data_IF_691578215156
#
_entry.id   IF_691578215156
#
_cell.length_a   1.000
_cell.length_b   1.000
_cell.length_c   1.000
_cell.angle_alpha   90.00
_cell.angle_beta   90.00
_cell.angle_gamma   90.00
#
_symmetry.space_group_name_H-M   'P 1'
#
loop_
_entity.id
_entity.type
_entity.pdbx_description
1 polymer ?
#
# COMPACT_ATOMS: atom_id res chain seq x y z
N UNK A 1 18.30 -2.16 7.80
CA UNK A 1 17.70 -2.49 8.32
C UNK A 1 16.26 -3.24 7.73
N UNK A 2 16.00 -4.45 7.95
CA UNK A 2 14.71 -5.48 7.31
C UNK A 2 13.19 -5.82 8.10
N UNK A 3 12.48 -5.82 8.31
CA UNK A 3 11.21 -6.06 9.47
C UNK A 3 10.35 -6.72 8.98
N UNK A 4 10.06 -8.42 9.36
CA UNK A 4 8.43 -9.10 8.80
C UNK A 4 7.40 -8.38 9.45
N UNK A 5 6.48 -7.26 8.86
CA UNK A 5 5.57 -7.18 9.28
C UNK A 5 4.47 -6.95 8.61
N UNK A 6 3.17 -7.20 9.30
CA UNK A 6 1.57 -7.05 8.03
C UNK A 6 1.38 -5.43 8.09
N UNK A 7 1.45 -4.52 7.24
CA UNK A 7 1.61 -3.11 7.90
C UNK A 7 -0.36 -2.96 7.16
N UNK A 8 -0.74 -2.48 8.18
CA UNK A 8 -2.23 -1.80 8.04
C UNK A 8 -2.69 -0.14 8.29
N UNK A 9 -3.63 -0.31 8.50
CA UNK A 9 -4.22 0.97 9.55
C UNK A 9 -4.80 0.82 10.98
N UNK A 10 -4.69 -0.11 11.59
CA UNK A 10 -4.73 -0.37 12.95
C UNK A 10 -3.67 -1.67 13.58
N UNK A 11 -3.44 -1.45 14.50
CA UNK A 11 -2.33 -2.16 15.54
C UNK A 11 -3.21 -3.76 16.13
N UNK A 12 -2.56 -5.00 15.71
CA UNK A 12 -3.04 -5.62 16.68
C UNK A 12 -4.43 -6.33 15.93
N UNK A 13 -4.91 -5.99 14.73
CA UNK A 13 -5.84 -6.82 14.06
C UNK A 13 -5.35 -7.79 13.21
N UNK A 14 -6.15 -8.94 13.25
CA UNK A 14 -6.01 -10.47 12.95
C UNK A 14 -6.07 -10.33 11.49
N UNK A 15 -5.69 -10.35 10.52
CA UNK A 15 -5.98 -10.95 9.03
C UNK A 15 -5.46 -12.22 8.70
N UNK A 16 -6.64 -12.91 7.34
CA UNK A 16 -5.95 -13.96 7.23
C UNK A 16 -5.14 -13.46 5.60
N UNK A 17 -3.79 -13.78 5.87
CA UNK A 17 -2.63 -13.35 4.87
C UNK A 17 -2.86 -14.75 3.90
N UNK A 18 -3.20 -14.26 2.51
CA UNK A 18 -3.26 -15.41 1.70
C UNK A 18 -2.00 -15.17 1.17
N UNK A 19 -1.13 -16.54 0.57
CA UNK A 19 -0.08 -17.15 0.09
C UNK A 19 -0.51 -17.17 -1.56
N UNK A 20 0.30 -16.63 -2.31
CA UNK A 20 -0.34 -17.08 -3.70
C UNK A 20 1.00 -18.11 -3.76
N UNK A 21 0.68 -18.53 -5.03
CA UNK A 21 1.98 -19.29 -5.56
C UNK A 21 3.26 -18.45 -6.58
N UNK A 22 2.66 -17.36 -6.84
CA UNK A 22 3.73 -16.16 -6.81
C UNK A 22 3.51 -15.56 -5.62
N UNK A 23 5.05 -15.33 -4.69
CA UNK A 23 4.99 -14.57 -4.01
C UNK A 23 4.41 -12.73 -3.86
N UNK A 24 4.90 -11.98 -5.37
CA UNK A 24 4.06 -11.34 -5.35
C UNK A 24 2.67 -10.89 -4.91
N UNK A 25 2.06 -11.76 -5.57
CA UNK A 25 0.46 -11.11 -5.42
C UNK A 25 0.11 -11.80 -4.21
N UNK A 26 0.61 -12.03 -3.12
CA UNK A 26 0.27 -12.72 -1.91
C UNK A 26 -0.88 -11.41 -1.03
N UNK A 27 -1.44 -11.72 -0.06
CA UNK A 27 -2.58 -10.46 -0.04
C UNK A 27 -3.25 -11.01 1.63
N UNK A 28 -3.80 -9.62 1.97
CA UNK A 28 -4.38 -10.05 2.56
C UNK A 28 -6.18 -9.53 2.21
N UNK A 29 -6.55 -9.89 0.63
CA UNK A 29 -7.46 -9.14 0.58
C UNK A 29 -7.71 -10.52 -0.88
N UNK A 30 -9.20 -10.91 -0.82
CA UNK A 30 -9.48 -12.47 -1.63
C UNK A 30 -9.20 -11.86 -3.43
N UNK A 31 -8.61 -13.15 -3.70
CA UNK A 31 -8.35 -12.40 -5.39
C UNK A 31 -9.70 -12.36 -6.25
N UNK A 32 -9.96 -11.29 -6.74
CA UNK A 32 -11.28 -11.23 -7.66
C UNK A 32 -11.00 -11.06 -8.94
N UNK A 33 -11.24 -10.17 -9.76
CA UNK A 33 -10.48 -9.96 -11.59
C UNK A 33 -9.00 -10.31 -11.57
N UNK A 34 -7.93 -10.18 -10.49
CA UNK A 34 -6.96 -10.56 -10.18
C UNK A 34 -6.91 -11.70 -11.19
N UNK A 35 -7.86 -13.04 -11.23
CA UNK A 35 -7.48 -13.81 -11.98
C UNK A 35 -8.06 -14.33 -13.13
N UNK A 36 -8.66 -13.36 -13.96
CA UNK A 36 -8.96 -12.74 -15.27
C UNK A 36 -7.68 -12.52 -15.93
N UNK A 37 -7.28 -11.93 -15.16
CA UNK A 37 -6.21 -11.19 -15.57
C UNK A 37 -4.68 -12.07 -15.65
N UNK A 38 -4.39 -12.98 -14.87
CA UNK A 38 -3.38 -14.09 -14.06
C UNK A 38 -4.04 -15.04 -13.67
N UNK A 39 -4.79 -16.05 -14.69
CA UNK A 39 -5.16 -17.49 -14.40
C UNK A 39 -4.62 -18.19 -13.79
N UNK A 40 -3.21 -18.16 -13.83
CA UNK A 40 -2.07 -18.56 -12.98
C UNK A 40 -1.64 -18.74 -11.71
N UNK A 41 -2.39 -17.68 -11.37
CA UNK A 41 -2.07 -17.38 -9.96
C UNK A 41 -3.44 -17.45 -9.10
N UNK A 42 -2.60 -18.28 -7.74
CA UNK A 42 -3.85 -18.57 -7.09
C UNK A 42 -3.10 -19.02 -5.74
N UNK A 43 -3.80 -18.69 -4.57
CA UNK A 43 -3.67 -18.79 -3.63
C UNK A 43 -3.23 -20.44 -3.29
N UNK A 44 -2.26 -20.78 -2.16
CA UNK A 44 -1.86 -21.98 -2.27
C UNK A 44 -2.00 -22.62 -0.48
N UNK A 45 -2.10 -21.24 0.39
CA UNK A 45 -2.26 -21.69 1.65
C UNK A 45 -3.00 -19.94 2.16
N UNK A 46 -3.13 -20.08 3.55
CA UNK A 46 -3.97 -18.98 4.42
C UNK A 46 -3.11 -18.83 5.81
N UNK A 47 -2.51 -17.93 6.37
CA UNK A 47 -1.97 -18.09 7.39
C UNK A 47 -2.51 -16.51 8.05
N UNK A 48 -2.84 -16.68 9.62
CA UNK A 48 -3.10 -15.81 10.54
C UNK A 48 -2.25 -15.01 11.01
N UNK A 49 -1.95 -13.32 10.47
CA UNK A 49 -1.25 -12.66 10.82
C UNK A 49 -1.45 -11.45 11.71
N UNK A 50 -1.07 -11.11 12.68
CA UNK A 50 -1.38 -9.44 13.33
C UNK A 50 -1.00 -8.82 12.92
N UNK A 51 -1.31 -7.34 11.97
CA UNK A 51 -1.00 -6.19 11.16
C UNK A 51 -0.11 -5.37 12.39
N UNK A 52 0.20 -4.26 12.05
CA UNK A 52 1.15 -2.95 12.93
C UNK A 52 1.11 -1.93 11.24
N UNK A 53 0.70 -0.47 12.46
CA UNK A 53 0.78 0.70 11.34
C UNK A 53 2.08 0.70 11.22
N UNK A 54 2.43 1.87 10.04
CA UNK A 54 3.69 2.59 9.75
C UNK A 54 4.17 3.18 10.89
N UNK A 55 3.03 3.91 11.86
CA UNK A 55 3.82 5.23 12.69
C UNK A 55 4.14 3.92 13.51
N UNK A 56 3.57 2.84 14.18
CA UNK A 56 4.45 1.76 14.78
C UNK A 56 5.32 1.20 14.94
N UNK A 57 5.36 1.19 13.97
CA UNK A 57 6.74 0.53 13.13
C UNK A 57 7.99 1.64 13.48
N UNK A 58 7.88 2.77 12.91
CA UNK A 58 8.85 3.93 13.33
C UNK A 58 8.90 4.06 14.67
N UNK A 59 7.48 4.26 15.60
CA UNK A 59 8.10 4.35 16.94
C UNK A 59 8.60 2.81 17.95
N UNK A 60 8.42 1.80 17.68
CA UNK A 60 8.87 0.35 17.58
C UNK A 60 10.61 0.23 17.79
N UNK A 61 10.75 0.73 16.26
CA UNK A 61 12.12 0.66 15.96
C UNK A 61 13.10 1.83 15.71
N UNK A 62 12.33 3.09 16.03
CA UNK A 62 13.36 4.05 17.14
C UNK A 62 13.58 4.59 15.73
N UNK A 63 12.79 4.34 14.40
CA UNK A 63 13.12 5.21 13.20
C UNK A 63 13.01 6.73 13.35
N UNK A 64 14.07 7.51 13.11
CA UNK A 64 13.79 9.17 13.19
C UNK A 64 12.86 8.74 11.56
N UNK A 65 12.34 9.90 11.91
CA UNK A 65 10.60 10.51 10.42
C UNK A 65 11.90 11.01 9.48
N UNK A 66 12.31 12.08 10.06
CA UNK A 66 13.56 12.91 9.16
C UNK A 66 14.45 12.41 8.58
N UNK A 67 14.94 10.94 8.87
CA UNK A 67 16.02 10.65 7.65
C UNK A 67 15.21 9.97 6.53
N UNK A 68 13.92 10.09 6.20
CA UNK A 68 13.31 9.89 5.40
C UNK A 68 12.31 10.55 5.21
N UNK A 69 12.38 10.64 3.54
CA UNK A 69 11.67 11.62 3.07
C UNK A 69 10.54 11.12 1.50
N UNK A 70 10.93 9.83 1.63
CA UNK A 70 10.02 9.25 0.56
C UNK A 70 9.37 7.88 0.84
N UNK A 71 8.38 7.41 0.71
CA UNK A 71 7.59 6.07 0.99
C UNK A 71 7.47 5.31 -0.54
N UNK A 72 8.23 3.61 -0.17
CA UNK A 72 7.71 3.17 -1.45
C UNK A 72 6.63 1.87 -1.11
N UNK A 73 5.41 1.87 -1.68
CA UNK A 73 4.37 1.58 -1.01
C UNK A 73 3.97 0.44 -2.17
N UNK A 74 3.68 -1.30 -1.89
CA UNK A 74 3.64 -2.11 -2.92
C UNK A 74 3.16 -3.48 -1.97
N UNK A 75 1.97 -3.54 -1.32
CA UNK A 75 1.20 -4.24 -0.42
C UNK A 75 -0.01 -5.31 -0.78
N UNK A 76 0.10 -5.24 -2.32
CA UNK A 76 -1.21 -6.04 -2.70
C UNK A 76 -2.58 -5.47 -2.34
N UNK A 77 -2.90 -4.37 -2.94
CA UNK A 77 -4.23 -4.16 -2.72
C UNK A 77 -4.00 -3.20 -1.21
N UNK A 78 -3.52 -3.63 -0.18
CA UNK A 78 -3.82 -2.48 1.06
C UNK A 78 -2.94 -1.51 0.98
N UNK A 79 -2.17 -0.75 0.07
CA UNK A 79 -1.51 0.83 -0.03
C UNK A 79 -2.19 1.91 0.80
N UNK A 80 -3.74 1.61 0.23
CA UNK A 80 -4.33 2.90 1.25
C UNK A 80 -4.54 2.56 3.20
N UNK A 81 -4.83 1.52 3.49
CA UNK A 81 -4.59 1.01 4.43
C UNK A 81 -3.14 1.38 4.91
N UNK A 82 -2.19 1.24 4.44
CA UNK A 82 -0.19 1.10 4.94
C UNK A 82 -0.56 2.83 5.10
N UNK A 83 -0.98 3.91 3.53
CA UNK A 83 -0.79 5.07 4.26
C UNK A 83 -1.41 6.07 5.75
N UNK A 84 -2.53 5.26 5.82
CA UNK A 84 -3.79 5.73 7.29
C UNK A 84 -2.87 4.97 7.97
N UNK A 85 -2.23 3.97 8.48
CA UNK A 85 -1.41 3.65 9.55
C UNK A 85 -0.21 4.51 9.89
N UNK A 86 0.04 5.38 8.59
CA UNK A 86 0.95 5.95 8.51
C UNK A 86 1.15 7.98 8.76
N UNK A 87 -0.24 8.16 9.00
CA UNK A 87 -0.43 9.52 9.12
C UNK A 87 0.05 10.19 10.16
N UNK A 88 1.05 10.25 11.36
CA UNK A 88 1.61 11.00 12.29
C UNK A 88 3.13 11.12 11.36
N UNK A 89 3.36 10.58 10.58
CA UNK A 89 4.95 10.72 10.24
C UNK A 89 4.82 10.96 8.90
N UNK A 90 3.36 11.16 8.03
CA UNK A 90 2.90 11.06 6.63
C UNK A 90 3.71 13.00 6.28
N UNK A 91 3.51 13.53 7.15
CA UNK A 91 4.01 14.69 7.16
C UNK A 91 5.95 15.73 6.86
N UNK A 92 6.69 14.14 7.25
CA UNK A 92 7.81 13.98 7.00
C UNK A 92 7.90 13.39 5.89
N UNK A 93 7.05 12.69 4.78
CA UNK A 93 7.31 12.38 3.65
C UNK A 93 7.27 13.53 2.99
N UNK A 94 8.05 14.02 1.64
CA UNK A 94 7.92 14.69 0.40
C UNK A 94 7.03 13.87 -0.49
N UNK A 95 7.64 12.37 -1.09
CA UNK A 95 7.30 11.47 -2.32
C UNK A 95 6.78 9.99 -1.73
N UNK A 96 5.42 9.97 -2.24
CA UNK A 96 4.90 8.70 -2.36
C UNK A 96 4.98 7.90 -3.50
N UNK A 97 5.81 6.60 -3.77
CA UNK A 97 5.73 5.89 -4.72
C UNK A 97 5.08 4.79 -4.49
N UNK A 98 3.93 4.57 -5.40
CA UNK A 98 3.16 3.70 -4.56
C UNK A 98 2.33 2.69 -5.98
N UNK A 99 2.02 1.23 -6.04
CA UNK A 99 1.01 0.61 -6.49
C UNK A 99 -0.02 1.37 -6.23
N UNK A 100 -1.05 1.13 -7.80
CA UNK A 100 -2.04 1.17 -7.53
C UNK A 100 -2.96 0.84 -8.58
N UNK A 101 -4.53 1.02 -8.02
CA UNK A 101 -5.31 -0.02 -8.99
C UNK A 101 -6.98 0.82 -10.16
N UNK A 102 -6.97 0.59 -11.33
CA UNK A 102 -7.92 1.01 -11.68
C UNK A 102 -9.81 0.82 -11.71
N UNK A 103 -9.05 -1.04 -11.03
CA UNK A 103 -10.33 -1.86 -10.99
C UNK A 103 -10.12 -2.81 -9.94
N UNK A 104 -10.99 -3.24 -9.18
CA UNK A 104 -10.75 -4.27 -8.13
C UNK A 104 -10.21 -5.73 -8.52
N UNK A 105 -8.92 -5.53 -8.70
CA UNK A 105 -8.30 -6.68 -8.81
C UNK A 105 -8.08 -7.99 -7.80
N UNK A 106 -8.69 -7.29 -6.32
CA UNK A 106 -8.83 -7.90 -4.95
C UNK A 106 -10.18 -7.59 -4.66
N UNK A 107 -10.84 -8.34 -4.07
CA UNK A 107 -12.13 -7.72 -3.24
C UNK A 107 -12.21 -6.23 -2.35
N UNK A 108 -13.00 -5.49 -2.78
CA UNK A 108 -12.71 -4.02 -2.17
C UNK A 108 -11.72 -3.46 -1.97
N UNK A 109 -10.42 -4.04 -2.89
CA UNK A 109 -9.25 -2.85 -3.19
C UNK A 109 -9.13 -1.15 -3.45
N UNK A 110 -8.54 -0.67 -2.75
CA UNK A 110 -8.76 0.92 -3.22
C UNK A 110 -8.53 1.08 -4.67
N UNK A 111 -9.31 1.51 -5.22
CA UNK A 111 -8.82 2.19 -6.49
C UNK A 111 -8.21 3.77 -6.42
N UNK A 112 -7.51 4.36 -7.53
CA UNK A 112 -6.93 5.15 -7.70
C UNK A 112 -7.08 6.36 -7.30
N UNK A 113 -8.65 6.61 -7.01
CA UNK A 113 -9.65 7.70 -7.06
C UNK A 113 -9.82 8.12 -5.23
N UNK A 114 -9.36 6.83 -4.88
CA UNK A 114 -9.50 6.95 -3.42
C UNK A 114 -7.96 7.36 -2.84
N UNK A 115 -6.89 6.88 -3.12
CA UNK A 115 -5.67 7.17 -3.07
C UNK A 115 -6.02 8.99 -3.37
N UNK A 116 -5.97 9.23 -4.75
CA UNK A 116 -6.05 10.92 -4.74
C UNK A 116 -6.87 11.36 -3.82
N UNK A 117 -8.07 11.26 -3.38
CA UNK A 117 -8.59 11.66 -2.43
C UNK A 117 -8.13 11.72 -0.77
N UNK A 118 -7.20 10.39 -0.67
CA UNK A 118 -6.72 10.42 1.09
C UNK A 118 -5.35 11.01 0.81
N UNK A 119 -5.09 11.14 -0.57
CA UNK A 119 -3.53 12.05 -0.44
C UNK A 119 -3.38 13.49 -0.27
N UNK A 120 -4.58 13.70 -0.75
CA UNK A 120 -4.54 15.79 -1.62
C UNK A 120 -4.65 15.85 0.08
N UNK A 121 -5.58 15.34 1.13
CA UNK A 121 -5.50 16.04 2.62
C UNK A 121 -4.58 16.17 3.15
N UNK A 122 -3.11 15.64 2.90
CA UNK A 122 -1.69 16.12 3.57
C UNK A 122 -0.86 16.45 2.27
N UNK A 123 -1.73 17.68 1.55
CA UNK A 123 -1.06 18.37 0.54
C UNK A 123 0.06 17.65 -0.64
N UNK A 124 -0.25 16.31 -0.64
CA UNK A 124 0.47 15.51 -1.92
C UNK A 124 -0.32 15.58 -3.11
N UNK A 125 0.38 15.84 -4.36
CA UNK A 125 -0.38 15.65 -5.66
C UNK A 125 0.22 14.46 -6.59
N UNK A 126 -0.68 14.07 -7.14
CA UNK A 126 -0.16 12.89 -8.10
C UNK A 126 0.28 13.60 -9.25
N UNK A 127 1.86 13.38 -9.71
CA UNK A 127 2.41 13.88 -10.73
C UNK A 127 2.62 13.60 -12.20
N UNK A 128 2.87 11.52 -11.78
CA UNK A 128 3.10 10.58 -12.64
C UNK A 128 2.12 9.35 -12.61
N UNK A 129 2.08 8.74 -13.51
CA UNK A 129 1.10 7.33 -13.06
C UNK A 129 1.26 6.61 -14.52
N UNK A 130 1.82 5.50 -14.19
CA UNK A 130 2.16 4.40 -15.71
C UNK A 130 1.46 3.43 -14.95
N UNK A 131 0.32 3.28 -15.98
CA UNK A 131 -0.84 1.81 -16.08
C UNK A 131 -0.25 0.72 -16.66
N UNK A 132 -0.49 -0.51 -16.77
CA UNK A 132 -0.79 -1.78 -17.33
C UNK A 132 -2.35 -1.98 -17.80
N UNK A 133 -2.49 -2.55 -18.53
CA UNK A 133 -3.17 -3.10 -19.58
C UNK A 133 -3.94 -3.96 -18.42
N UNK A 134 -3.65 -4.39 -17.36
CA UNK A 134 -4.04 -5.54 -16.26
C UNK A 134 -5.30 -4.96 -15.66
N UNK A 135 -5.00 -3.48 -15.23
CA UNK A 135 -5.94 -2.95 -14.17
C UNK A 135 -5.14 -2.06 -13.18
N UNK A 136 -3.99 -2.11 -13.06
CA UNK A 136 -2.88 -1.37 -12.06
C UNK A 136 -2.11 -1.28 -12.29
N UNK A 137 -1.18 -0.25 -11.97
CA UNK A 137 -0.15 0.60 -12.11
C UNK A 137 0.36 0.72 -11.11
N UNK A 138 1.43 2.03 -10.90
CA UNK A 138 2.11 2.91 -10.34
C UNK A 138 1.81 4.14 -10.39
N UNK A 139 2.09 5.29 -9.19
CA UNK A 139 1.89 6.50 -8.86
C UNK A 139 2.95 6.82 -8.18
N UNK A 140 3.45 8.25 -8.83
CA UNK A 140 3.85 9.01 -7.93
C UNK A 140 3.52 9.70 -7.56
N UNK A 141 3.00 10.74 -6.39
CA UNK A 141 2.42 11.14 -5.21
C UNK A 141 3.88 12.40 -5.04
N UNK A 142 3.59 13.91 -4.95
CA UNK A 142 4.72 14.92 -4.14
C UNK A 142 4.23 15.75 -3.43
N UNK A 143 4.30 16.27 -2.59
CA UNK A 143 4.47 17.39 -1.81
C UNK A 143 4.03 18.59 -2.89
N UNK A 144 2.84 19.33 -2.36
CA UNK A 144 2.50 20.63 -3.55
C UNK A 144 3.46 21.73 -3.41
N UNK A 145 4.07 21.73 -2.51
CA UNK A 145 5.38 23.06 -2.33
C UNK A 145 6.67 22.41 -3.30
N UNK A 146 6.55 21.31 -3.62
CA UNK A 146 7.51 20.84 -4.93
C UNK A 146 7.10 21.05 -5.82
N UNK A 147 5.75 21.20 -6.29
CA UNK A 147 5.27 21.01 -7.50
C UNK A 147 5.12 22.69 -7.97
N UNK A 148 5.50 22.66 -9.22
CA UNK A 148 5.66 24.23 -9.89
C UNK A 148 4.35 24.27 -10.78
#
# INVERSE_FOLDING_TARGET
NVYKYLVSDKDNIEFDFNISNNSESSSIYTIKMHSDEYPDIYYTNTNKIKSITLDTIYTKNNIDPMKYNMWNICVQGSELNALRGGIKNIESIDIIYTKIYTKELYENNPIITDMDSFLIQYNFERILTEYTTNGWGNALYVKKKYCL
#
